data_IF_356442712402
#
_entry.id   IF_356442712402
#
_cell.length_a   1.000
_cell.length_b   1.000
_cell.length_c   1.000
_cell.angle_alpha   90.00
_cell.angle_beta   90.00
_cell.angle_gamma   90.00
#
_symmetry.space_group_name_H-M   'P 1'
#
loop_
_entity.id
_entity.type
_entity.pdbx_description
1 polymer ?
#
# COMPACT_ATOMS: atom_id res chain seq x y z
N UNK A 1 6.16 -0.78 3.35
CA UNK A 1 4.61 -0.61 3.75
C UNK A 1 5.81 -0.25 5.26
N UNK A 2 6.99 0.07 6.06
CA UNK A 2 6.93 0.20 7.09
C UNK A 2 6.67 1.77 7.45
N UNK A 3 6.68 1.86 9.22
CA UNK A 3 5.77 2.39 10.09
C UNK A 3 4.81 3.31 9.66
N UNK A 4 3.79 2.34 9.52
CA UNK A 4 2.56 2.33 9.08
C UNK A 4 1.49 0.85 9.75
N UNK A 5 1.54 0.87 11.23
CA UNK A 5 1.26 -0.22 12.09
C UNK A 5 0.03 0.08 12.44
N UNK A 6 -0.76 1.53 12.98
CA UNK A 6 -1.72 2.19 13.75
C UNK A 6 -1.98 3.57 13.19
N UNK A 7 -3.07 4.61 12.55
CA UNK A 7 -3.40 5.51 12.00
C UNK A 7 -3.27 6.40 13.11
N UNK A 8 -3.15 5.67 14.91
CA UNK A 8 -3.28 6.77 15.93
C UNK A 8 -1.86 7.27 15.59
N UNK A 9 -0.56 6.79 15.44
CA UNK A 9 0.38 7.27 15.47
C UNK A 9 1.84 7.16 14.49
N UNK A 10 1.04 6.42 12.54
CA UNK A 10 2.37 6.10 11.84
C UNK A 10 1.30 7.03 10.85
N UNK A 11 -0.20 7.75 11.02
CA UNK A 11 -0.72 8.33 9.83
C UNK A 11 -1.36 7.34 9.32
N UNK A 12 -0.85 6.18 8.90
CA UNK A 12 -1.87 4.93 8.05
C UNK A 12 -1.40 3.84 8.19
N UNK A 13 -2.17 3.34 8.16
CA UNK A 13 -2.00 1.87 8.18
C UNK A 13 -2.27 0.65 6.88
N UNK A 14 -0.54 0.24 6.37
CA UNK A 14 -0.09 -0.10 5.52
C UNK A 14 0.62 -1.62 5.75
N UNK A 15 0.50 -2.88 4.14
CA UNK A 15 0.81 -3.63 4.16
C UNK A 15 0.43 -4.25 2.57
N UNK A 16 1.24 -5.50 2.91
CA UNK A 16 1.48 -6.25 1.27
C UNK A 16 -0.02 -6.74 1.70
N UNK A 17 -0.96 -6.84 0.34
CA UNK A 17 -2.07 -7.58 0.11
C UNK A 17 -1.38 -8.99 -0.40
N UNK A 18 -1.19 -8.75 -1.60
CA UNK A 18 -0.67 -9.95 -2.78
C UNK A 18 0.60 -9.90 -3.26
N UNK A 19 1.52 -11.20 -3.77
CA UNK A 19 2.48 -10.72 -4.67
C UNK A 19 1.86 -11.27 -6.52
N UNK A 20 2.05 -10.33 -7.26
CA UNK A 20 1.52 -10.36 -8.85
C UNK A 20 1.85 -11.16 -9.47
N UNK A 21 1.95 -12.41 -10.10
CA UNK A 21 2.33 -12.44 -11.12
C UNK A 21 2.85 -11.51 -12.58
N UNK A 22 4.01 -11.42 -13.63
CA UNK A 22 4.00 -10.93 -14.61
C UNK A 22 2.61 -10.55 -15.32
N UNK A 23 1.68 -12.04 -15.11
CA UNK A 23 0.65 -12.14 -16.36
C UNK A 23 -0.63 -10.72 -15.27
N UNK A 24 -0.54 -10.22 -14.45
CA UNK A 24 -1.87 -9.50 -13.83
C UNK A 24 -0.86 -8.32 -13.43
N UNK A 25 0.32 -8.03 -13.92
CA UNK A 25 0.52 -6.46 -13.89
C UNK A 25 0.34 -5.92 -15.06
N UNK A 26 0.06 -4.71 -15.57
CA UNK A 26 0.43 -3.99 -16.48
C UNK A 26 1.53 -3.62 -17.23
N UNK A 27 2.43 -4.11 -17.27
CA UNK A 27 3.91 -3.83 -17.85
C UNK A 27 4.24 -5.44 -17.65
N UNK A 28 3.58 -6.76 -17.57
CA UNK A 28 4.57 -7.83 -17.58
C UNK A 28 5.69 -8.23 -16.93
N UNK A 29 5.44 -7.57 -15.70
CA UNK A 29 6.76 -7.85 -14.95
C UNK A 29 6.30 -7.83 -13.44
N UNK A 30 6.64 -8.68 -12.66
CA UNK A 30 6.12 -9.40 -11.16
C UNK A 30 6.07 -7.93 -10.23
N UNK A 31 5.20 -8.62 -9.59
CA UNK A 31 4.56 -7.09 -9.16
C UNK A 31 4.14 -7.36 -7.22
N UNK A 32 4.21 -6.69 -5.95
CA UNK A 32 3.22 -6.33 -5.35
C UNK A 32 1.81 -5.83 -5.43
N UNK A 33 0.88 -5.97 -4.66
CA UNK A 33 -0.22 -5.18 -4.70
C UNK A 33 -0.12 -4.48 -3.17
N UNK A 34 -0.14 -3.83 -3.03
CA UNK A 34 -0.17 -2.75 -1.18
C UNK A 34 -1.36 -2.34 -0.72
N UNK A 35 -1.78 -2.30 0.33
CA UNK A 35 -3.07 -1.44 0.61
C UNK A 35 -2.72 -0.33 1.80
N UNK A 36 -3.17 0.35 1.57
CA UNK A 36 -3.34 1.80 2.67
C UNK A 36 -4.64 2.05 2.87
N UNK A 37 -4.94 2.37 4.51
CA UNK A 37 -5.97 2.91 4.89
C UNK A 37 -5.60 3.93 5.95
N UNK A 38 -6.36 5.45 5.96
CA UNK A 38 -5.99 6.29 6.85
C UNK A 38 -7.30 7.04 7.04
N UNK A 39 -7.31 7.75 8.56
CA UNK A 39 -8.88 8.62 8.92
C UNK A 39 -9.39 8.84 8.45
N UNK A 40 -9.06 9.65 7.06
CA UNK A 40 -9.94 10.06 6.20
C UNK A 40 -9.15 10.29 4.68
N UNK A 41 -9.65 11.00 3.64
CA UNK A 41 -9.15 11.08 2.46
C UNK A 41 -7.82 11.38 2.45
N UNK A 42 -7.90 12.83 3.14
CA UNK A 42 -6.87 13.99 3.02
C UNK A 42 -6.01 13.12 3.68
N UNK A 43 -5.75 12.70 4.83
CA UNK A 43 -4.60 12.00 5.36
C UNK A 43 -4.05 11.01 3.85
N UNK A 44 -5.09 9.84 3.87
CA UNK A 44 -4.76 9.10 2.63
C UNK A 44 -4.05 9.20 1.92
N UNK A 45 -4.79 10.56 0.83
CA UNK A 45 -3.68 11.41 -0.05
C UNK A 45 -2.54 11.53 0.03
N UNK A 46 -2.56 12.37 1.52
CA UNK A 46 -1.03 12.83 2.09
C UNK A 46 0.13 11.51 2.06
N UNK A 47 -0.16 10.26 2.81
CA UNK A 47 0.19 9.17 2.83
C UNK A 47 0.31 8.55 1.59
N UNK A 48 -0.57 8.38 0.61
CA UNK A 48 -0.22 7.74 -0.65
C UNK A 48 1.26 8.57 -1.41
N UNK A 49 1.00 9.70 -1.21
CA UNK A 49 2.35 10.41 -2.49
C UNK A 49 3.33 10.53 -1.72
N UNK A 50 3.95 10.71 -0.03
CA UNK A 50 4.66 10.51 0.67
C UNK A 50 5.74 8.95 0.53
N UNK A 51 5.11 7.65 0.33
CA UNK A 51 5.11 6.56 0.56
C UNK A 51 5.34 6.63 -0.84
N UNK A 52 5.22 6.66 -2.18
CA UNK A 52 5.39 6.52 -3.39
C UNK A 52 6.44 7.52 -3.85
N UNK A 53 6.83 8.40 -3.77
CA UNK A 53 7.49 9.54 -3.67
C UNK A 53 8.79 9.20 -3.02
N UNK A 54 8.61 8.80 -1.64
CA UNK A 54 10.07 8.78 -1.58
C UNK A 54 10.57 7.14 -0.95
N UNK A 55 9.69 5.89 -1.20
CA UNK A 55 9.78 4.48 -1.56
C UNK A 55 9.98 3.81 -2.86
N UNK A 56 9.01 4.29 -2.70
CA UNK A 56 8.47 3.85 -4.56
C UNK A 56 9.30 4.40 -5.31
N UNK A 57 9.31 5.48 -5.52
CA UNK A 57 9.97 6.39 -6.99
C UNK A 57 11.41 5.96 -7.11
N UNK A 58 12.03 6.19 -5.63
CA UNK A 58 13.31 5.95 -5.37
C UNK A 58 13.98 4.62 -5.23
N UNK A 59 12.96 3.11 -5.74
CA UNK A 59 13.65 1.78 -5.55
C UNK A 59 13.81 1.57 -6.88
N UNK A 60 14.77 0.84 -7.07
CA UNK A 60 15.52 0.37 -8.43
C UNK A 60 14.58 -0.39 -9.25
N UNK A 61 14.44 0.12 -10.33
CA UNK A 61 13.50 -0.66 -11.03
C UNK A 61 11.73 -0.57 -10.86
N UNK A 62 11.75 0.19 -10.11
CA UNK A 62 9.98 -0.01 -9.24
C UNK A 62 8.84 0.91 -10.66
N UNK A 63 7.61 0.71 -10.63
CA UNK A 63 6.66 1.43 -11.03
C UNK A 63 5.54 1.10 -10.17
N UNK A 64 4.64 2.25 -10.59
CA UNK A 64 3.30 2.52 -9.73
C UNK A 64 1.97 2.74 -10.28
N UNK A 65 1.21 1.59 -10.37
CA UNK A 65 0.03 1.14 -11.33
C UNK A 65 -1.14 1.37 -10.15
N UNK A 66 -2.06 2.16 -10.47
CA UNK A 66 -3.04 2.08 -10.22
C UNK A 66 -3.56 0.67 -9.39
N UNK A 67 -4.15 0.14 -8.41
CA UNK A 67 -4.56 -0.78 -7.66
C UNK A 67 -6.14 -1.06 -7.55
N UNK A 68 -6.53 -0.17 -7.52
CA UNK A 68 -8.30 0.35 -7.53
C UNK A 68 -8.97 0.84 -8.23
N UNK A 69 -10.23 1.05 -8.72
CA UNK A 69 -10.76 1.28 -9.21
C UNK A 69 -11.94 2.43 -8.47
N UNK A 70 -12.05 3.26 -8.05
CA UNK A 70 -12.70 4.35 -7.02
C UNK A 70 -13.92 4.94 -7.47
N UNK A 71 -14.70 5.60 -6.67
CA UNK A 71 -15.33 6.60 -7.00
C UNK A 71 -15.07 7.74 -7.13
N UNK A 72 -14.03 7.86 -6.41
CA UNK A 72 -13.28 9.26 -6.27
C UNK A 72 -11.92 9.34 -6.68
N UNK A 73 -10.69 9.98 -7.13
CA UNK A 73 -9.87 9.26 -8.06
C UNK A 73 -8.86 10.74 -6.89
N UNK A 74 -7.44 9.81 -6.17
CA UNK A 74 -6.98 10.08 -5.84
C UNK A 74 -5.46 10.85 -6.64
N UNK A 75 -4.69 11.54 -6.39
CA UNK A 75 -3.45 11.70 -6.98
C UNK A 75 -2.34 10.78 -6.68
N UNK A 76 -1.85 10.07 -7.81
CA UNK A 76 -0.96 8.89 -7.87
C UNK A 76 0.25 9.84 -8.34
N UNK A 77 1.01 9.53 -9.53
CA UNK A 77 1.74 10.25 -10.06
C UNK A 77 1.10 11.62 -11.02
N UNK A 78 0.28 12.03 -10.80
CA UNK A 78 -0.63 13.51 -10.86
C UNK A 78 0.75 14.52 -10.06
N UNK A 79 0.70 13.78 -8.14
CA UNK A 79 1.50 14.86 -7.99
C UNK A 79 2.85 14.24 -7.91
N UNK A 80 3.61 13.54 -8.13
CA UNK A 80 4.45 13.06 -8.24
C UNK A 80 5.44 13.71 -9.32
N UNK A 81 4.75 13.91 -10.21
CA UNK A 81 5.20 14.58 -11.79
C UNK A 81 6.23 15.93 -11.88
N UNK A 82 5.89 16.23 -11.20
CA UNK A 82 7.00 17.54 -10.81
C UNK A 82 8.39 17.41 -10.10
N UNK A 83 8.35 15.91 -9.65
CA UNK A 83 10.12 15.18 -9.29
C UNK A 83 10.97 15.78 -10.63
N UNK A 84 9.77 15.47 -12.04
CA UNK A 84 10.48 15.68 -13.42
C UNK A 84 10.90 16.93 -13.34
N UNK A 85 10.69 17.80 -13.11
CA UNK A 85 11.07 19.40 -13.07
C UNK A 85 10.97 19.46 -14.72
N UNK A 86 9.65 19.64 -15.62
CA UNK A 86 9.29 19.54 -17.00
C UNK A 86 9.96 18.86 -17.75
N UNK A 87 10.77 17.81 -17.29
CA UNK A 87 10.85 17.00 -18.42
C UNK A 87 9.87 15.50 -18.40
N UNK A 88 8.80 15.80 -17.51
CA UNK A 88 7.95 14.37 -17.70
C UNK A 88 7.11 13.73 -18.58
N UNK A 89 6.86 13.24 -18.94
CA UNK A 89 6.56 12.48 -20.69
C UNK A 89 4.67 12.03 -19.98
N UNK A 90 3.74 12.65 -20.34
CA UNK A 90 2.42 12.49 -20.23
C UNK A 90 1.57 11.39 -21.56
N UNK A 91 1.51 10.33 -21.50
CA UNK A 91 0.92 9.07 -22.04
C UNK A 91 -0.57 8.73 -21.81
N UNK A 92 -1.58 8.50 -22.49
CA UNK A 92 -2.82 7.85 -22.18
C UNK A 92 -3.38 7.28 -22.89
N UNK A 93 -3.46 6.03 -22.54
CA UNK A 93 -3.91 4.46 -22.99
C UNK A 93 -5.30 3.68 -22.31
N UNK A 94 -5.89 3.34 -22.78
CA UNK A 94 -7.51 3.19 -22.54
C UNK A 94 -7.92 3.91 -21.41
N UNK A 95 -7.83 5.32 -21.51
CA UNK A 95 -8.62 6.34 -20.64
C UNK A 95 -7.92 6.40 -19.20
N UNK A 96 -6.98 5.55 -19.36
CA UNK A 96 -6.19 5.41 -18.20
C UNK A 96 -4.87 6.62 -18.51
N UNK A 97 -4.43 8.14 -17.71
CA UNK A 97 -3.16 8.56 -17.79
C UNK A 97 -2.03 8.34 -17.09
N UNK A 98 -0.54 8.10 -18.16
CA UNK A 98 0.42 7.54 -17.09
C UNK A 98 1.51 8.84 -17.50
N UNK A 99 2.23 8.57 -16.62
CA UNK A 99 3.56 9.53 -16.55
C UNK A 99 4.66 8.71 -16.56
N UNK A 100 5.74 9.28 -17.48
CA UNK A 100 7.08 8.64 -17.23
C UNK A 100 8.09 10.14 -16.85
N UNK A 101 8.78 9.52 -15.76
CA UNK A 101 9.55 10.20 -14.78
C UNK A 101 11.05 10.24 -15.19
N UNK A 102 12.42 11.27 -16.03
CA UNK A 102 13.52 10.67 -16.11
C UNK A 102 14.15 10.92 -14.31
N UNK A 103 14.67 9.69 -14.43
CA UNK A 103 15.38 9.44 -13.20
C UNK A 103 16.81 8.85 -13.72
N UNK A 104 17.65 8.67 -12.43
CA UNK A 104 19.12 8.23 -12.89
C UNK A 104 19.20 6.91 -13.59
N UNK A 105 18.03 6.14 -13.38
CA UNK A 105 18.70 4.62 -13.84
C UNK A 105 17.44 4.41 -15.31
N UNK A 106 16.96 5.50 -15.70
CA UNK A 106 15.98 5.53 -16.81
C UNK A 106 14.63 6.49 -16.63
N UNK A 107 13.55 5.57 -16.10
CA UNK A 107 12.06 6.11 -16.10
C UNK A 107 11.39 5.25 -15.07
N UNK A 108 11.02 6.71 -14.02
CA UNK A 108 9.99 5.74 -13.07
C UNK A 108 8.41 6.15 -14.19
N UNK A 109 7.70 4.99 -14.05
CA UNK A 109 6.78 4.43 -14.91
C UNK A 109 5.39 4.84 -13.97
N UNK A 110 4.80 5.80 -13.95
CA UNK A 110 3.58 5.71 -13.02
C UNK A 110 2.20 6.12 -13.38
N UNK A 111 0.75 5.39 -13.13
CA UNK A 111 -0.28 5.84 -13.28
C UNK A 111 -0.66 7.22 -12.60
N UNK A 112 -1.23 8.22 -13.19
CA UNK A 112 -1.53 9.42 -12.56
C UNK A 112 -2.46 10.01 -11.50
N UNK A 113 -3.60 9.08 -11.45
CA UNK A 113 -4.45 8.62 -10.15
C UNK A 113 -4.33 6.80 -10.12
N UNK A 114 -5.15 6.92 -8.90
CA UNK A 114 -5.91 5.78 -8.23
C UNK A 114 -6.99 5.74 -7.22
N UNK A 115 -8.12 5.00 -7.68
CA UNK A 115 -9.37 5.09 -6.71
C UNK A 115 -9.22 4.81 -5.40
N UNK A 116 -10.04 5.24 -4.77
CA UNK A 116 -10.35 5.33 -3.32
C UNK A 116 -11.61 4.53 -2.93
N UNK A 117 -11.90 3.69 -1.99
CA UNK A 117 -12.86 3.28 -1.32
C UNK A 117 -13.07 3.75 0.52
N UNK A 118 -14.19 3.74 -0.02
CA UNK A 118 -14.84 3.83 1.70
C UNK A 118 -15.21 2.81 2.16
N UNK A 119 -16.27 1.66 1.67
CA UNK A 119 -16.44 0.29 2.35
C UNK A 119 -15.54 -0.32 3.17
N UNK A 120 -14.06 0.03 2.71
CA UNK A 120 -12.76 -0.97 3.37
C UNK A 120 -13.54 -0.42 5.14
N UNK A 121 -13.08 -1.88 5.73
CA UNK A 121 -13.34 -2.16 7.59
C UNK A 121 -11.78 -2.08 7.82
N UNK A 122 -11.24 -1.32 8.55
CA UNK A 122 -10.17 -1.45 9.79
C UNK A 122 -10.69 -1.88 11.45
N UNK A 123 -9.75 -2.51 11.52
CA UNK A 123 -9.62 -2.98 13.16
C UNK A 123 -10.61 -4.49 13.72
N UNK A 124 -11.01 -5.09 12.13
CA UNK A 124 -11.08 -6.09 12.89
C UNK A 124 -9.84 -7.21 13.34
N UNK A 125 -9.99 -7.82 14.57
CA UNK A 125 -9.23 -8.57 15.49
C UNK A 125 -9.90 -9.93 15.80
N UNK A 126 -8.83 -10.81 16.48
CA UNK A 126 -8.66 -12.13 17.28
C UNK A 126 -7.76 -11.74 18.51
N UNK A 127 -8.52 -12.15 19.44
CA UNK A 127 -8.25 -12.23 20.68
C UNK A 127 -7.43 -14.10 21.11
N UNK A 128 -5.95 -14.37 20.99
CA UNK A 128 -5.51 -15.59 20.72
C UNK A 128 -5.06 -15.52 22.44
N UNK A 129 -5.54 -16.62 23.07
CA UNK A 129 -5.44 -16.73 24.51
C UNK A 129 -4.69 -18.23 24.63
N UNK A 130 -3.11 -18.40 24.96
CA UNK A 130 -2.97 -19.42 25.08
C UNK A 130 -2.29 -20.35 26.58
N UNK A 131 -1.81 -21.23 27.07
CA UNK A 131 -0.92 -21.33 28.18
C UNK A 131 0.36 -21.04 28.80
N UNK A 132 0.74 -20.76 27.29
CA UNK A 132 2.49 -20.50 27.43
C UNK A 132 2.79 -19.26 26.20
N UNK A 133 3.29 -18.25 26.31
CA UNK A 133 4.14 -16.91 25.57
C UNK A 133 4.61 -18.50 23.94
N UNK A 134 4.97 -19.15 24.30
CA UNK A 134 5.31 -20.36 22.60
C UNK A 134 4.20 -20.70 21.92
N UNK A 135 3.30 -21.63 22.62
CA UNK A 135 1.70 -21.74 22.19
C UNK A 135 1.24 -20.65 21.35
N UNK A 136 1.14 -19.70 22.10
CA UNK A 136 0.41 -18.25 21.68
C UNK A 136 0.69 -17.86 20.73
N UNK A 137 2.23 -17.52 20.24
CA UNK A 137 3.18 -17.18 19.61
C UNK A 137 3.11 -17.68 18.01
N UNK A 138 3.04 -19.34 18.46
CA UNK A 138 2.91 -20.17 17.08
C UNK A 138 1.64 -20.21 16.77
N UNK A 139 0.48 -20.29 17.14
CA UNK A 139 -0.82 -19.90 16.97
C UNK A 139 -0.68 -18.50 16.49
N UNK A 140 -0.31 -17.67 16.79
CA UNK A 140 -0.60 -16.25 16.14
C UNK A 140 0.08 -16.79 14.76
N UNK A 141 1.26 -16.83 14.81
CA UNK A 141 2.17 -17.06 13.38
C UNK A 141 1.48 -17.71 12.58
N UNK A 142 0.92 -18.35 12.71
CA UNK A 142 -0.22 -19.44 12.60
C UNK A 142 -1.42 -19.18 11.35
N UNK A 143 -2.15 -17.81 12.09
CA UNK A 143 -3.27 -17.10 12.07
C UNK A 143 -2.77 -16.69 10.40
N UNK A 144 -1.64 -15.36 10.94
CA UNK A 144 -1.04 -14.52 10.33
C UNK A 144 -0.67 -15.36 8.72
N UNK A 145 -0.08 -17.00 9.15
CA UNK A 145 0.22 -17.01 7.41
C UNK A 145 -1.01 -17.69 7.15
N UNK A 146 -2.08 -17.72 7.63
CA UNK A 146 -3.10 -18.31 6.91
C UNK A 146 -4.07 -16.80 6.31
N UNK A 147 -4.38 -16.13 7.10
CA UNK A 147 -4.65 -14.33 6.71
C UNK A 147 -4.10 -14.08 5.50
N UNK A 148 -2.67 -14.17 5.56
CA UNK A 148 -1.92 -13.76 4.35
C UNK A 148 -2.52 -13.99 2.90
N UNK A 149 -2.83 -15.22 2.98
CA UNK A 149 -3.76 -16.00 1.77
C UNK A 149 -4.68 -15.23 1.49
N UNK A 150 -5.48 -14.76 2.32
CA UNK A 150 -6.70 -13.87 1.99
C UNK A 150 -6.72 -12.66 1.46
N UNK A 151 -6.97 -12.34 0.05
CA UNK A 151 -6.93 -11.48 -0.68
C UNK A 151 -7.85 -10.19 -0.21
N UNK A 152 -7.58 -9.04 -0.10
CA UNK A 152 -8.08 -7.92 -0.08
C UNK A 152 -7.85 -7.07 1.40
N UNK A 153 -6.70 -8.73 2.74
CA UNK A 153 -6.92 -7.93 3.55
C UNK A 153 -5.81 -8.15 4.16
N UNK A 154 -4.68 -6.89 4.81
CA UNK A 154 -3.33 -6.83 5.49
C UNK A 154 -3.62 -7.25 6.85
N UNK A 155 -2.09 -7.56 7.42
CA UNK A 155 -2.04 -7.28 9.28
C UNK A 155 -0.73 -6.51 9.37
N UNK A 156 -0.97 -5.22 9.62
CA UNK A 156 -0.51 -3.65 9.45
C UNK A 156 0.90 -3.94 10.42
N UNK A 157 0.41 -4.59 11.80
CA UNK A 157 1.02 -4.89 13.27
C UNK A 157 2.61 -5.41 12.57
N UNK A 158 3.71 -5.62 13.42
CA UNK A 158 4.98 -6.39 12.76
C UNK A 158 4.94 -7.54 12.97
N UNK A 159 4.98 -8.20 12.02
CA UNK A 159 4.62 -10.31 11.89
C UNK A 159 3.00 -10.20 11.81
N UNK A 160 2.49 -9.24 12.02
CA UNK A 160 0.91 -9.38 11.81
C UNK A 160 0.56 -9.30 12.55
N UNK A 161 1.02 -9.11 14.20
CA UNK A 161 0.56 -9.78 16.00
C UNK A 161 0.80 -8.43 16.79
N UNK A 162 -0.25 -7.79 17.53
CA UNK A 162 -0.67 -6.62 18.34
C UNK A 162 0.19 -7.73 19.50
N UNK A 163 1.00 -7.25 20.06
CA UNK A 163 1.66 -7.58 21.55
C UNK A 163 0.86 -6.93 22.64
N UNK A 164 0.59 -5.58 22.37
CA UNK A 164 0.44 -4.56 23.36
C UNK A 164 -1.15 -3.95 23.31
N UNK A 165 -1.90 -4.56 23.31
CA UNK A 165 -3.24 -4.39 23.03
C UNK A 165 -3.66 -2.99 24.03
N UNK A 166 -4.45 -2.40 23.45
CA UNK A 166 -4.98 -0.94 23.85
C UNK A 166 -6.29 -0.77 24.24
N UNK A 167 -6.60 -0.12 25.43
CA UNK A 167 -7.63 0.87 25.54
C UNK A 167 -7.64 1.86 25.42
N UNK A 168 -9.64 2.18 25.01
CA UNK A 168 -9.84 3.47 25.05
C UNK A 168 -9.72 4.27 26.10
N UNK A 169 -9.61 5.25 26.30
CA UNK A 169 -9.28 6.02 27.45
C UNK A 169 -8.37 7.50 27.39
#
# INVERSE_FOLDING_TARGET
TGFATSIIACGVEAGIDARLSPEETPDGRPGVRVLLFAGSTGELQKQLQNRVGQCVLTSPGAACYAGLAGIEPLKLGDALRYFADGFQISKRFGGRRFWRLPVMDGEFVCEGTTGLTKSAVGGGNLLLMGKSVAATRHAAETAVAAMAAVAGAIMPFPGGIVRSGSKVG
#
